data_IF_279823765837
#
_entry.id   IF_279823765837
#
_cell.length_a   1.000
_cell.length_b   1.000
_cell.length_c   1.000
_cell.angle_alpha   90.00
_cell.angle_beta   90.00
_cell.angle_gamma   90.00
#
_symmetry.space_group_name_H-M   'P 1'
#
loop_
_entity.id
_entity.type
_entity.pdbx_description
1 polymer ?
#
# COMPACT_ATOMS: atom_id res chain seq x y z
N UNK A 1 -16.71 18.66 -13.63
CA UNK A 1 -16.75 18.50 -12.37
C UNK A 1 -14.92 17.56 -12.63
N UNK A 2 -13.68 18.14 -11.65
CA UNK A 2 -12.86 17.41 -11.89
C UNK A 2 -12.69 16.27 -10.89
N UNK A 3 -12.59 15.09 -11.37
CA UNK A 3 -12.49 14.35 -9.72
C UNK A 3 -10.85 14.15 -10.03
N UNK A 4 -10.45 14.24 -8.23
CA UNK A 4 -8.99 14.39 -7.83
C UNK A 4 -8.70 12.69 -7.63
N UNK A 5 -7.68 12.86 -8.49
CA UNK A 5 -6.88 11.13 -8.78
C UNK A 5 -6.72 10.48 -7.40
N UNK A 6 -7.27 9.48 -7.26
CA UNK A 6 -6.77 8.72 -5.95
C UNK A 6 -5.13 7.43 -6.27
N UNK A 7 -4.33 7.53 -4.87
CA UNK A 7 -3.35 6.59 -5.31
C UNK A 7 -3.37 5.43 -4.15
N UNK A 8 -2.96 4.47 -3.95
CA UNK A 8 -2.77 3.21 -2.86
C UNK A 8 -1.82 3.44 -3.09
N UNK A 9 -0.86 3.84 -1.71
CA UNK A 9 0.29 3.53 -1.21
C UNK A 9 0.67 2.38 -1.14
N UNK A 10 2.15 1.60 -0.62
CA UNK A 10 2.19 0.59 -0.06
C UNK A 10 2.72 0.48 1.55
N UNK A 11 2.86 -0.20 2.09
CA UNK A 11 3.74 0.02 3.29
C UNK A 11 4.80 0.96 3.83
N UNK A 12 5.72 0.53 2.57
CA UNK A 12 7.08 1.10 2.86
C UNK A 12 6.73 2.79 2.61
N UNK A 13 5.88 3.31 1.58
CA UNK A 13 6.35 4.68 0.81
C UNK A 13 5.29 5.20 2.36
N UNK A 14 4.30 4.27 2.75
CA UNK A 14 3.54 4.78 3.65
C UNK A 14 3.87 5.51 5.54
N UNK A 15 4.90 4.60 5.41
CA UNK A 15 5.86 4.59 6.41
C UNK A 15 6.92 5.70 6.48
N UNK A 16 7.35 5.91 5.22
CA UNK A 16 8.43 6.41 4.92
C UNK A 16 7.94 8.04 4.62
N UNK A 17 6.46 8.17 4.37
CA UNK A 17 6.17 9.99 3.70
C UNK A 17 5.54 10.11 5.36
N UNK A 18 4.63 9.51 5.83
CA UNK A 18 3.92 9.82 7.26
C UNK A 18 4.50 9.44 8.48
N UNK A 19 4.84 8.91 8.50
CA UNK A 19 5.37 8.31 9.88
C UNK A 19 6.74 8.30 10.69
N UNK A 20 7.46 8.16 9.22
CA UNK A 20 9.03 8.56 10.11
C UNK A 20 9.43 10.18 9.93
N UNK A 21 10.21 10.91 11.14
CA UNK A 21 10.64 12.14 11.39
C UNK A 21 11.49 12.25 10.35
N UNK A 22 12.91 11.64 10.36
CA UNK A 22 13.68 12.22 9.08
C UNK A 22 13.98 10.80 8.30
N UNK A 23 13.84 11.71 7.45
CA UNK A 23 13.72 10.56 5.38
C UNK A 23 14.61 11.14 4.75
N UNK A 24 15.57 10.19 4.94
CA UNK A 24 16.42 10.12 4.01
C UNK A 24 16.80 9.55 2.41
N UNK A 25 15.64 8.69 2.26
CA UNK A 25 15.64 8.41 1.17
C UNK A 25 15.16 9.53 0.01
N UNK A 26 16.32 8.98 -1.16
CA UNK A 26 16.33 9.49 -1.78
C UNK A 26 15.22 9.75 -2.70
N UNK A 27 14.31 8.63 -2.88
CA UNK A 27 12.59 8.25 -3.68
C UNK A 27 11.42 9.34 -3.30
N UNK A 28 12.03 9.90 -1.53
CA UNK A 28 10.47 10.55 -0.91
C UNK A 28 10.62 12.21 -1.77
N UNK A 29 11.44 12.26 -2.75
CA UNK A 29 11.13 13.82 -3.25
C UNK A 29 10.14 13.22 -4.53
N UNK A 30 10.18 12.18 -5.04
CA UNK A 30 9.58 11.87 -6.28
C UNK A 30 7.99 11.47 -6.20
N UNK A 31 8.46 10.95 -4.59
CA UNK A 31 7.38 10.24 -4.16
C UNK A 31 6.28 11.23 -3.77
N UNK A 32 6.89 12.35 -2.75
CA UNK A 32 5.49 13.69 -2.31
C UNK A 32 5.38 14.22 -3.93
N UNK A 33 6.01 14.71 -4.76
CA UNK A 33 5.45 15.02 -5.92
C UNK A 33 4.43 14.21 -6.91
N UNK A 34 4.65 13.12 -6.69
CA UNK A 34 3.53 12.55 -7.27
C UNK A 34 2.68 12.41 -6.66
N UNK A 35 2.73 12.34 -5.57
CA UNK A 35 1.13 12.36 -4.39
C UNK A 35 0.33 13.54 -4.66
N UNK A 36 1.50 14.98 -4.74
CA UNK A 36 0.77 16.36 -4.40
C UNK A 36 -0.62 16.09 -5.04
N UNK A 37 -1.83 17.01 -4.55
CA UNK A 37 -3.36 16.48 -5.30
C UNK A 37 -3.63 15.82 -5.55
N UNK A 38 -3.47 14.41 -4.99
CA UNK A 38 -3.64 13.02 -5.10
C UNK A 38 -4.46 12.76 -3.94
N UNK A 39 -5.50 12.01 -3.82
CA UNK A 39 -6.22 11.43 -2.59
C UNK A 39 -5.10 9.87 -2.61
N UNK A 40 -4.70 10.20 -1.03
CA UNK A 40 -3.73 8.32 -0.49
C UNK A 40 -5.18 7.89 0.34
N UNK A 41 -4.78 6.76 -0.33
CA UNK A 41 -5.73 5.29 0.07
C UNK A 41 -4.63 4.18 0.61
N UNK A 42 -4.77 3.67 1.78
CA UNK A 42 -3.75 2.35 2.20
C UNK A 42 -4.46 1.43 1.90
N UNK A 43 -4.02 0.08 1.97
CA UNK A 43 -4.80 -1.25 2.36
C UNK A 43 -4.73 -1.28 3.84
N UNK A 44 -6.38 -2.27 4.00
CA UNK A 44 -6.28 -2.86 4.93
C UNK A 44 -5.17 -3.73 5.26
N UNK A 45 -4.34 -4.10 4.93
CA UNK A 45 -2.91 -5.41 5.14
C UNK A 45 -1.64 -4.13 5.63
N UNK A 46 -1.53 -3.16 4.66
CA UNK A 46 -0.90 -1.59 5.48
C UNK A 46 -1.40 -1.05 6.49
N UNK A 47 -2.26 -0.89 7.20
CA UNK A 47 -2.77 -0.27 8.66
C UNK A 47 -2.55 -1.26 9.65
N UNK A 48 -2.78 -2.70 9.13
CA UNK A 48 -2.10 -4.09 9.94
C UNK A 48 -0.61 -4.17 10.10
N UNK A 49 0.01 -4.08 9.20
CA UNK A 49 1.64 -4.02 8.67
C UNK A 49 1.90 -3.16 9.87
N UNK A 50 1.80 -1.71 10.04
CA UNK A 50 1.85 -0.18 10.58
C UNK A 50 1.82 -0.65 12.09
N UNK A 51 0.59 -0.76 12.19
CA UNK A 51 0.01 -1.47 13.95
C UNK A 51 1.12 -2.41 14.31
N UNK A 52 1.51 -3.88 13.83
CA UNK A 52 2.29 -4.74 14.07
C UNK A 52 3.31 -4.29 14.29
N UNK A 53 4.52 -3.70 13.27
CA UNK A 53 5.59 -3.34 13.38
C UNK A 53 5.61 -2.05 14.34
N UNK A 54 4.82 -1.61 14.81
CA UNK A 54 5.21 -0.14 15.82
C UNK A 54 5.06 -1.41 17.09
N UNK A 55 3.89 -2.41 17.44
CA UNK A 55 4.24 -2.62 18.77
C UNK A 55 5.17 -4.03 18.62
N UNK A 56 5.37 -4.21 17.70
CA UNK A 56 7.08 -4.97 17.74
C UNK A 56 8.19 -4.40 18.08
N UNK A 57 7.58 -3.42 17.55
CA UNK A 57 9.40 -2.18 17.88
C UNK A 57 9.46 -1.27 19.18
N UNK A 58 7.50 -1.40 20.10
CA UNK A 58 7.43 -1.83 21.56
C UNK A 58 7.43 0.17 21.68
N UNK A 59 6.86 0.92 20.36
CA UNK A 59 6.83 2.82 20.38
C UNK A 59 5.72 3.01 21.67
N UNK A 60 6.58 3.65 22.49
CA UNK A 60 5.64 4.57 23.05
C UNK A 60 4.33 5.14 23.25
N UNK A 61 3.17 5.41 24.43
CA UNK A 61 2.00 5.40 24.11
C UNK A 61 1.74 7.15 23.10
N UNK A 62 2.47 7.88 22.77
CA UNK A 62 2.63 9.26 22.59
C UNK A 62 2.87 8.40 20.99
N UNK A 63 3.85 8.03 20.64
CA UNK A 63 4.18 7.68 19.10
C UNK A 63 2.93 7.05 18.61
N UNK A 64 2.67 5.87 19.40
CA UNK A 64 1.69 5.22 18.84
C UNK A 64 0.47 5.62 19.05
N UNK A 65 0.15 6.70 19.82
CA UNK A 65 -1.04 7.16 19.33
C UNK A 65 -0.97 8.53 18.27
N UNK A 66 -0.02 8.77 17.83
CA UNK A 66 0.37 9.78 16.88
C UNK A 66 0.36 8.54 15.11
N UNK A 67 0.70 7.78 15.54
CA UNK A 67 0.74 6.87 13.78
C UNK A 67 -0.97 6.06 14.22
N UNK A 68 -1.63 5.87 14.93
CA UNK A 68 -3.01 5.84 15.09
C UNK A 68 -4.08 6.77 14.21
N UNK A 69 -3.28 7.88 15.15
CA UNK A 69 -4.05 9.40 14.59
C UNK A 69 -4.03 9.74 13.05
N UNK A 70 -2.66 8.95 12.81
CA UNK A 70 -2.69 9.52 11.02
C UNK A 70 -3.33 8.19 10.61
N UNK A 71 -3.17 6.93 10.81
CA UNK A 71 -4.01 5.81 10.08
C UNK A 71 -5.52 6.12 10.36
N UNK A 72 -5.92 6.56 10.87
CA UNK A 72 -7.95 7.07 11.56
C UNK A 72 -8.27 8.01 10.74
N UNK A 73 -7.26 8.62 9.79
CA UNK A 73 -7.65 9.85 9.20
C UNK A 73 -7.23 9.21 7.48
N UNK A 74 -6.47 8.20 7.53
CA UNK A 74 -6.14 7.53 5.79
C UNK A 74 -7.46 6.67 5.51
N UNK A 75 -8.08 7.34 4.05
CA UNK A 75 -8.76 6.13 3.72
C UNK A 75 -8.33 4.90 3.39
N UNK A 76 -9.17 3.82 4.44
CA UNK A 76 -8.33 2.50 4.18
C UNK A 76 -9.77 1.70 3.12
N UNK A 77 -8.82 1.15 2.34
CA UNK A 77 -9.67 -0.46 1.41
C UNK A 77 -9.62 -1.06 2.41
N UNK A 78 -11.21 -1.72 2.31
CA UNK A 78 -11.50 -2.97 3.39
C UNK A 78 -11.53 -4.06 2.36
N UNK A 79 -11.19 -5.43 3.06
CA UNK A 79 -11.48 -6.54 2.06
C UNK A 79 -12.90 -7.01 2.29
N UNK A 80 -13.64 -6.34 1.29
CA UNK A 80 -15.19 -6.73 0.77
C UNK A 80 -15.06 -7.60 -0.31
N UNK A 81 -16.06 -7.99 -0.45
CA UNK A 81 -15.80 -9.14 -1.83
C UNK A 81 -15.45 -8.91 -3.52
N UNK A 82 -15.14 -7.37 -3.62
CA UNK A 82 -14.44 -6.86 -4.78
C UNK A 82 -12.89 -7.13 -4.66
N UNK A 83 -11.90 -6.89 -2.90
CA UNK A 83 -11.12 -6.98 -3.34
C UNK A 83 -11.00 -8.46 -3.06
N UNK A 84 -11.42 -9.63 -2.41
CA UNK A 84 -11.49 -10.87 -2.26
C UNK A 84 -11.31 -12.06 -3.60
N UNK A 85 -12.39 -10.92 -4.10
CA UNK A 85 -12.12 -11.41 -5.52
C UNK A 85 -10.66 -11.30 -6.57
N UNK A 86 -10.70 -10.00 -6.33
CA UNK A 86 -9.24 -10.04 -7.48
C UNK A 86 -8.24 -10.38 -6.60
N UNK A 87 -7.92 -10.42 -5.45
CA UNK A 87 -7.16 -11.21 -4.72
C UNK A 87 -6.97 -13.05 -5.39
N UNK A 88 -7.67 -13.38 -5.20
CA UNK A 88 -8.03 -14.71 -5.51
C UNK A 88 -7.84 -14.76 -7.59
N UNK A 89 -7.81 -13.59 -7.96
CA UNK A 89 -7.75 -13.55 -9.56
C UNK A 89 -5.92 -13.35 -9.92
N UNK A 90 -5.88 -12.44 -8.98
CA UNK A 90 -4.18 -12.22 -8.95
C UNK A 90 -3.25 -13.25 -8.46
N UNK A 91 -4.19 -14.50 -7.62
CA UNK A 91 -2.96 -15.58 -7.56
C UNK A 91 -2.97 -16.32 -8.96
N UNK A 92 -4.16 -16.38 -9.37
CA UNK A 92 -4.22 -17.62 -10.57
C UNK A 92 -3.70 -16.90 -11.57
N UNK A 93 -3.78 -15.73 -11.96
CA UNK A 93 -2.99 -14.92 -12.79
C UNK A 93 -1.06 -14.98 -12.51
N UNK A 94 -1.06 -14.41 -11.37
CA UNK A 94 0.20 -14.68 -11.25
C UNK A 94 1.11 -16.00 -10.94
N UNK A 95 0.49 -17.10 -10.71
CA UNK A 95 0.93 -18.59 -10.84
C UNK A 95 0.92 -19.20 -12.40
N UNK A 96 -0.16 -18.16 -13.26
CA UNK A 96 -0.06 -18.58 -14.91
C UNK A 96 0.59 -18.36 -15.61
N UNK A 97 1.42 -16.39 -14.99
CA UNK A 97 2.29 -16.13 -15.80
C UNK A 97 4.05 -16.59 -15.04
N UNK A 98 4.01 -17.21 -13.85
CA UNK A 98 5.59 -17.10 -13.58
C UNK A 98 5.31 -15.69 -12.52
N UNK A 99 4.78 -14.74 -11.84
CA UNK A 99 5.10 -13.63 -11.77
C UNK A 99 5.32 -13.97 -10.24
N UNK A 100 6.23 -13.26 -9.60
CA UNK A 100 6.99 -13.19 -8.22
C UNK A 100 6.16 -13.20 -6.79
N UNK A 101 4.76 -12.49 -6.92
CA UNK A 101 3.87 -12.29 -5.82
C UNK A 101 3.32 -13.92 -6.09
N UNK A 102 3.60 -14.69 -6.77
CA UNK A 102 2.78 -16.11 -6.09
C UNK A 102 3.49 -16.80 -5.37
N UNK A 103 4.75 -16.32 -4.65
CA UNK A 103 5.48 -16.51 -3.86
C UNK A 103 4.40 -16.45 -1.97
N UNK A 104 5.10 -17.73 -1.49
CA UNK A 104 4.30 -17.53 -0.25
C UNK A 104 4.34 -16.45 0.41
N UNK A 105 5.55 -15.96 0.93
CA UNK A 105 6.18 -15.10 1.77
C UNK A 105 5.76 -13.25 1.06
N UNK A 106 4.62 -13.28 -0.11
CA UNK A 106 4.10 -12.02 -0.37
C UNK A 106 2.42 -12.49 -0.13
N UNK A 107 2.23 -12.97 0.73
CA UNK A 107 1.00 -12.82 0.87
C UNK A 107 0.23 -11.32 1.04
N UNK A 108 1.46 -10.62 1.95
CA UNK A 108 0.74 -9.35 2.59
C UNK A 108 0.91 -8.34 1.11
N UNK A 109 1.73 -8.47 0.32
CA UNK A 109 1.91 -7.55 -0.95
C UNK A 109 0.45 -8.01 -1.68
N UNK A 110 0.41 -9.43 -2.10
CA UNK A 110 -0.63 -9.66 -2.59
C UNK A 110 -2.01 -8.80 -2.55
N UNK A 111 -2.31 -8.81 -1.00
CA UNK A 111 -3.23 -8.00 -0.43
C UNK A 111 -3.38 -6.61 -0.97
N UNK A 112 -2.46 -6.25 -0.92
CA UNK A 112 -1.74 -4.28 -1.08
C UNK A 112 -2.74 -4.35 -2.63
N UNK A 113 -1.71 -5.22 -3.21
CA UNK A 113 -2.18 -5.28 -5.15
C UNK A 113 -3.91 -5.56 -5.51
N UNK A 114 -4.27 -6.33 -4.48
CA UNK A 114 -5.32 -6.66 -4.71
C UNK A 114 -6.64 -5.16 -4.54
N UNK A 115 -6.38 -4.88 -3.63
CA UNK A 115 -7.01 -3.67 -3.00
C UNK A 115 -6.99 -2.73 -4.43
N UNK A 116 -5.79 -2.42 -4.83
CA UNK A 116 -5.21 -1.25 -5.66
C UNK A 116 -6.21 -1.81 -7.10
N UNK A 117 -6.10 -3.16 -7.27
CA UNK A 117 -6.81 -2.99 -8.83
C UNK A 117 -8.16 -3.35 -8.21
N UNK A 118 -9.11 -3.75 -7.59
CA UNK A 118 -10.60 -3.90 -6.76
C UNK A 118 -10.93 -2.79 -7.66
N UNK A 119 -10.53 -1.67 -6.84
CA UNK A 119 -10.99 -0.24 -7.17
C UNK A 119 -10.34 0.65 -8.33
N UNK A 120 -9.09 0.20 -9.06
CA UNK A 120 -9.06 0.36 -10.32
C UNK A 120 -8.52 1.72 -9.84
N UNK A 121 -7.43 1.67 -8.87
CA UNK A 121 -6.68 2.77 -8.71
C UNK A 121 -5.13 2.14 -8.52
N UNK A 122 -3.93 3.51 -9.15
CA UNK A 122 -2.75 2.88 -9.45
C UNK A 122 -1.91 2.47 -7.95
N UNK A 123 -0.87 1.87 -7.74
CA UNK A 123 -0.56 1.34 -6.79
C UNK A 123 1.13 2.31 -6.67
N UNK A 124 1.77 2.83 -5.74
CA UNK A 124 2.98 3.86 -5.46
C UNK A 124 3.52 2.93 -4.82
N UNK A 125 4.50 2.84 -5.20
CA UNK A 125 5.15 1.44 -4.38
C UNK A 125 7.00 1.33 -4.59
N UNK A 126 7.67 1.45 -4.03
CA UNK A 126 9.29 1.58 -3.57
C UNK A 126 9.45 -0.34 -4.28
N UNK A 127 8.98 -1.22 -3.94
CA UNK A 127 9.55 -2.37 -4.18
C UNK A 127 9.20 -3.00 -5.38
N UNK A 128 10.54 -3.57 -6.62
CA UNK A 128 10.27 -3.95 -7.59
C UNK A 128 9.42 -5.48 -7.71
N UNK A 129 8.36 -5.36 -6.48
CA UNK A 129 7.92 -7.30 -7.04
C UNK A 129 6.78 -6.68 -7.83
N UNK A 130 5.76 -6.01 -7.56
CA UNK A 130 4.70 -5.40 -7.87
C UNK A 130 4.83 -5.08 -9.35
N UNK A 131 6.07 -5.14 -10.18
CA UNK A 131 6.55 -4.52 -11.54
C UNK A 131 5.72 -6.10 -12.47
N UNK A 132 4.94 -5.98 -13.54
CA UNK A 132 4.52 -6.45 -14.00
C UNK A 132 3.26 -7.57 -13.46
N UNK A 133 2.86 -7.34 -12.37
CA UNK A 133 1.78 -8.17 -12.14
C UNK A 133 0.63 -7.34 -12.80
N UNK A 134 -0.07 -8.77 -13.12
CA UNK A 134 -1.83 -8.50 -14.09
C UNK A 134 -2.45 -7.15 -13.25
N UNK A 135 -3.00 -6.86 -13.97
CA UNK A 135 -4.59 -5.76 -13.69
C UNK A 135 -3.79 -4.52 -12.78
N UNK A 136 -2.50 -4.52 -12.61
CA UNK A 136 -1.76 -3.63 -11.20
C UNK A 136 -1.40 -2.17 -12.48
N UNK A 137 -1.78 -0.93 -12.16
CA UNK A 137 -0.71 0.33 -12.73
C UNK A 137 -0.26 0.11 -11.33
N UNK A 138 1.28 0.10 -11.87
CA UNK A 138 2.42 0.80 -10.86
C UNK A 138 3.29 1.96 -10.74
N UNK A 139 3.54 2.25 -9.91
CA UNK A 139 4.28 3.57 -10.01
C UNK A 139 4.98 3.75 -8.95
N UNK A 140 6.27 3.96 -9.36
CA UNK A 140 7.59 4.10 -8.42
C UNK A 140 8.60 4.98 -8.36
#
# INVERSE_FOLDING_TARGET
MNQVAATVVDTDVFSLMYLRRANSDSRAAGWRQYLTGRRVLISFQTRAEVLAGARSAQWGNRRMAEAIEILDRTPTIRPDNEVVDAYAELVAECRRLGHGLQARDHTGDRWVAACAIAKRIDLLAGDAIYQGAPNLVVRG
#
